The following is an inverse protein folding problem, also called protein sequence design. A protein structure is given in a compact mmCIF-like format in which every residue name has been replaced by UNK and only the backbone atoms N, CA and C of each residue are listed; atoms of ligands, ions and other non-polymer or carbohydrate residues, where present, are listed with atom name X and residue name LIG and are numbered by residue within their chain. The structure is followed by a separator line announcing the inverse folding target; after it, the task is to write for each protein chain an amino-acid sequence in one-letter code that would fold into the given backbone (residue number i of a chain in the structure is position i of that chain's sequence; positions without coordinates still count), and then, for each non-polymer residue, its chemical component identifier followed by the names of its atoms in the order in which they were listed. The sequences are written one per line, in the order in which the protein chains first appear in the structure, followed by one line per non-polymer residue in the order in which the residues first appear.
data_IF_322020190685
#
_entry.id   IF_322020190685
#
_cell.length_a   1.000
_cell.length_b   1.000
_cell.length_c   1.000
_cell.angle_alpha   90.00
_cell.angle_beta   90.00
_cell.angle_gamma   90.00
#
_symmetry.space_group_name_H-M   'P 1'
#
loop_
_entity.id
_entity.type
_entity.pdbx_description
1 polymer ?
#
# COMPACT_ATOMS: atom_id res chain seq x y z
N UNK A 1 -2.82 8.66 -10.72
CA UNK A 1 -3.25 9.97 -11.20
C UNK A 1 -3.43 10.79 -10.08
N UNK A 2 -4.01 10.40 -8.81
CA UNK A 2 -4.33 11.79 -7.93
C UNK A 2 -3.39 12.39 -7.43
N UNK A 3 -1.95 11.47 -6.62
CA UNK A 3 -0.59 11.94 -6.85
C UNK A 3 -0.28 13.11 -7.23
N UNK A 4 -0.23 13.18 -8.54
CA UNK A 4 0.45 14.03 -9.68
C UNK A 4 -0.47 15.39 -9.41
N UNK A 5 -1.74 15.32 -9.23
CA UNK A 5 -2.32 16.40 -8.90
C UNK A 5 -2.16 17.37 -7.28
N UNK A 6 -1.81 16.23 -6.07
CA UNK A 6 -1.39 16.52 -5.15
C UNK A 6 0.05 17.54 -5.21
N UNK A 7 1.00 16.70 -5.75
CA UNK A 7 2.36 17.51 -5.99
C UNK A 7 1.95 18.70 -6.94
N UNK A 8 1.70 18.68 -7.95
CA UNK A 8 1.48 20.12 -9.11
C UNK A 8 0.83 21.28 -8.43
N UNK A 9 -0.41 20.95 -6.87
CA UNK A 9 -1.03 21.93 -6.04
C UNK A 9 0.28 22.41 -5.10
N UNK A 10 0.87 21.28 -4.43
CA UNK A 10 2.11 21.89 -3.50
C UNK A 10 3.48 22.89 -4.40
N UNK A 11 3.76 22.54 -5.82
CA UNK A 11 4.60 23.03 -6.28
C UNK A 11 4.21 24.28 -6.45
N UNK A 12 3.26 24.65 -6.80
CA UNK A 12 2.54 26.31 -6.42
C UNK A 12 2.88 27.19 -5.46
N UNK A 13 3.53 26.42 -4.32
CA UNK A 13 3.95 26.92 -2.94
C UNK A 13 2.16 27.97 -2.42
N UNK A 14 1.50 27.50 -2.37
CA UNK A 14 -0.11 27.95 -1.87
C UNK A 14 0.17 28.49 0.13
N UNK A 15 -0.34 28.43 0.19
CA UNK A 15 -0.42 29.32 2.15
C UNK A 15 -1.23 28.20 2.32
N UNK A 16 -2.38 27.59 1.36
CA UNK A 16 -2.80 25.94 1.64
C UNK A 16 -3.45 25.34 0.24
N UNK A 17 -3.58 24.04 1.02
CA UNK A 17 -3.72 23.17 -0.26
C UNK A 17 -4.73 21.72 0.63
N UNK A 18 -6.24 22.06 0.02
CA UNK A 18 -7.19 21.45 0.51
C UNK A 18 -7.74 20.61 -0.60
N UNK A 19 -7.52 19.21 -0.45
CA UNK A 19 -7.76 18.21 -1.37
C UNK A 19 -8.81 16.89 -1.16
N UNK A 20 -9.68 16.60 -1.73
CA UNK A 20 -10.43 15.23 -1.12
C UNK A 20 -9.48 14.08 -2.29
N UNK A 21 -9.15 13.28 -2.01
CA UNK A 21 -8.60 11.98 -2.31
C UNK A 21 -8.25 10.59 -2.30
N UNK A 22 -8.11 9.43 -3.02
CA UNK A 22 -8.21 8.27 -2.30
C UNK A 22 -7.40 8.27 -1.23
N UNK A 23 -7.89 7.76 -0.21
CA UNK A 23 -7.20 6.87 0.89
C UNK A 23 -6.19 5.59 1.00
N UNK A 24 -5.89 5.40 -0.73
CA UNK A 24 -5.46 4.16 -0.69
C UNK A 24 -3.59 4.43 -0.37
N UNK A 25 -2.90 5.44 -0.65
CA UNK A 25 -1.47 5.75 -0.15
C UNK A 25 -1.39 5.21 1.29
N UNK A 26 -2.44 5.53 2.28
CA UNK A 26 -2.34 5.42 3.45
C UNK A 26 -1.21 4.10 3.95
N UNK A 27 -1.67 2.62 3.29
CA UNK A 27 -0.77 1.91 3.70
C UNK A 27 -0.15 1.00 2.03
N UNK A 28 -0.99 0.83 1.05
CA UNK A 28 -0.63 0.51 -0.02
C UNK A 28 0.02 1.10 -1.54
N UNK A 29 0.21 0.29 -2.34
CA UNK A 29 0.63 0.93 -3.71
C UNK A 29 1.20 -0.70 -4.40
N UNK A 30 0.56 -1.26 -5.83
CA UNK A 30 1.47 -2.00 -6.33
C UNK A 30 3.20 -1.81 -5.99
N UNK A 31 4.38 -1.91 -6.08
CA UNK A 31 5.10 -1.96 -6.58
C UNK A 31 6.18 -0.84 -5.94
N UNK A 32 5.88 -0.25 -4.28
CA UNK A 32 5.77 0.72 -4.14
C UNK A 32 5.91 2.49 -5.03
N UNK A 33 4.53 2.46 -5.47
CA UNK A 33 4.43 3.37 -6.50
C UNK A 33 4.22 4.76 -5.43
N UNK A 34 3.07 3.89 -4.15
CA UNK A 34 3.25 5.49 -3.50
C UNK A 34 3.96 5.38 -2.72
N UNK A 35 5.25 4.89 -2.28
CA UNK A 35 5.59 5.08 -0.97
C UNK A 35 6.38 6.31 -0.81
N UNK A 36 7.09 6.94 -1.96
CA UNK A 36 7.47 8.93 -2.43
C UNK A 36 6.15 9.89 -1.62
N UNK A 37 5.23 9.53 -2.45
CA UNK A 37 4.18 10.26 -2.27
C UNK A 37 3.18 9.36 -0.95
N UNK A 38 3.03 8.69 -0.41
CA UNK A 38 3.05 9.14 1.32
C UNK A 38 3.61 9.60 1.89
N UNK A 39 5.49 8.95 2.03
CA UNK A 39 6.50 9.50 2.94
C UNK A 39 6.13 11.32 2.70
N UNK A 40 6.22 11.68 1.36
CA UNK A 40 5.94 13.56 1.54
C UNK A 40 5.36 13.58 2.20
N UNK A 41 3.41 13.14 1.55
CA UNK A 41 2.56 13.59 2.52
C UNK A 41 2.31 13.57 4.62
N UNK A 42 3.10 12.14 4.67
CA UNK A 42 3.09 12.29 6.13
C UNK A 42 4.12 13.11 6.52
N UNK A 43 5.38 13.67 5.76
CA UNK A 43 6.70 14.19 6.25
C UNK A 43 6.90 15.57 6.19
N UNK A 44 6.47 15.68 5.06
CA UNK A 44 6.93 17.00 4.65
C UNK A 44 5.43 18.19 3.50
N UNK A 45 4.16 17.65 3.77
CA UNK A 45 3.06 18.61 3.57
C UNK A 45 2.81 19.25 4.40
N UNK A 46 2.30 19.53 5.87
CA UNK A 46 2.35 19.59 7.04
C UNK A 46 0.51 19.90 6.89
N UNK A 47 -0.03 18.85 7.43
CA UNK A 47 -1.33 18.42 7.16
C UNK A 47 -1.79 19.04 8.72
N UNK A 48 -2.35 20.02 8.86
CA UNK A 48 -2.46 20.41 9.47
C UNK A 48 -4.24 19.53 10.04
N UNK A 49 -5.39 18.96 8.98
CA UNK A 49 -6.39 18.92 9.51
C UNK A 49 -6.44 17.73 8.30
N UNK A 50 -7.56 16.15 8.85
CA UNK A 50 -7.71 15.44 7.58
C UNK A 50 -8.54 14.49 8.34
N UNK A 51 -9.71 14.56 7.21
CA UNK A 51 -11.11 14.12 7.92
C UNK A 51 -10.63 12.49 6.53
N UNK A 52 -11.02 11.02 7.11
CA UNK A 52 -11.04 9.78 6.49
C UNK A 52 -12.30 8.82 6.35
N UNK A 53 -12.72 8.86 5.27
CA UNK A 53 -13.63 7.80 5.06
C UNK A 53 -13.67 6.42 4.73
N UNK A 54 -13.52 5.23 5.42
CA UNK A 54 -13.60 4.54 5.11
C UNK A 54 -14.37 3.76 3.13
N UNK A 55 -15.63 3.87 4.02
CA UNK A 55 -16.83 3.90 2.70
C UNK A 55 -16.53 5.11 2.13
N UNK A 56 -16.39 5.35 0.86
CA UNK A 56 -16.77 6.21 -0.09
C UNK A 56 -18.11 6.72 -0.10
N UNK A 57 -19.24 5.76 -0.16
CA UNK A 57 -20.32 5.69 -0.27
C UNK A 57 -20.85 7.29 0.51
N UNK A 58 -20.26 7.16 1.89
CA UNK A 58 -20.40 8.41 2.99
C UNK A 58 -20.39 9.73 2.02
N UNK A 59 -19.70 9.67 1.25
CA UNK A 59 -19.31 11.05 0.51
C UNK A 59 -20.03 11.04 -0.87
N UNK A 60 -19.69 10.20 -1.27
CA UNK A 60 -20.19 9.86 -2.58
C UNK A 60 -21.23 8.52 -3.22
N UNK A 61 -22.38 8.78 -2.75
CA UNK A 61 -23.30 7.47 -3.07
C UNK A 61 -23.57 6.63 -4.10
N UNK A 62 -23.43 7.12 -5.28
CA UNK A 62 -22.50 6.02 -6.57
C UNK A 62 -21.77 5.80 -6.69
N UNK A 63 -20.97 6.11 -6.06
CA UNK A 63 -19.25 5.82 -6.72
C UNK A 63 -18.29 4.83 -5.53
N UNK A 64 -18.13 3.86 -5.85
CA UNK A 64 -17.30 3.28 -4.98
C UNK A 64 -15.78 3.18 -5.34
N UNK A 65 -15.02 3.50 -4.11
CA UNK A 65 -13.58 3.82 -4.29
C UNK A 65 -12.81 2.71 -3.34
N UNK A 66 -12.17 2.18 -3.52
CA UNK A 66 -11.63 0.84 -3.25
C UNK A 66 -10.90 1.18 -1.96
N UNK A 67 -10.96 1.50 -0.93
CA UNK A 67 -10.18 2.03 0.27
C UNK A 67 -10.31 2.97 1.14
N UNK A 68 -11.84 3.40 0.22
CA UNK A 68 -12.34 4.70 1.03
C UNK A 68 -11.21 6.09 -0.25
N UNK A 69 -11.82 7.36 0.92
CA UNK A 69 -10.95 8.34 0.64
C UNK A 69 -10.68 9.58 1.86
N UNK A 70 -10.17 10.43 1.67
CA UNK A 70 -9.94 11.25 2.50
C UNK A 70 -9.32 12.69 2.13
N UNK A 71 -9.91 13.77 3.01
CA UNK A 71 -9.97 15.16 2.41
C UNK A 71 -8.97 15.46 3.58
N UNK A 72 -8.04 16.61 3.15
CA UNK A 72 -6.90 16.80 3.69
C UNK A 72 -7.00 18.54 3.38
N UNK A 73 -6.28 19.40 5.00
CA UNK A 73 -5.63 20.48 4.51
C UNK A 73 -4.06 20.46 5.19
N UNK A 74 -3.64 20.66 4.17
CA UNK A 74 -2.49 20.85 4.25
C UNK A 74 -1.88 22.54 4.37
N UNK A 75 -1.19 23.17 5.32
CA UNK A 75 -0.91 25.07 5.96
C UNK A 75 0.65 24.25 5.64
N UNK A 76 1.12 25.59 4.64
CA UNK A 76 2.58 25.93 3.92
C UNK A 76 3.63 25.99 5.86
N UNK A 77 4.76 25.51 5.86
CA UNK A 77 5.34 25.96 7.06
C UNK A 77 4.53 25.27 8.46
N UNK A 78 3.29 24.32 8.36
CA UNK A 78 2.90 23.62 9.91
C UNK A 78 3.19 22.48 9.75
N UNK A 79 4.31 22.23 11.32
CA UNK A 79 4.67 21.16 11.68
C UNK A 79 3.96 20.87 13.01
N UNK A 80 2.47 21.08 13.11
CA UNK A 80 2.22 20.42 14.74
C UNK A 80 1.45 19.40 14.55
N UNK A 81 1.05 18.82 15.48
CA UNK A 81 0.05 17.22 15.34
C UNK A 81 -1.19 17.58 14.17
N UNK A 82 -1.92 16.77 13.59
CA UNK A 82 -3.03 16.41 12.47
C UNK A 82 -4.53 16.69 13.20
N UNK A 83 -4.87 17.37 13.30
CA UNK A 83 -6.56 17.04 13.66
C UNK A 83 -7.44 16.27 12.82
N UNK A 84 -7.07 14.97 12.99
CA UNK A 84 -7.04 13.87 12.54
C UNK A 84 -8.87 13.02 12.71
N UNK A 85 -9.93 13.22 11.88
CA UNK A 85 -11.28 12.88 11.87
C UNK A 85 -11.06 11.45 10.95
N UNK A 86 -11.72 10.42 11.93
CA UNK A 86 -12.39 8.74 11.07
C UNK A 86 -13.92 9.05 11.10
N UNK A 87 -13.90 9.08 10.41
CA UNK A 87 -15.78 8.94 9.77
C UNK A 87 -16.22 7.54 9.51
N UNK A 88 -17.22 7.02 10.26
CA UNK A 88 -17.61 5.34 9.64
C UNK A 88 -18.94 5.08 10.69
N UNK A 89 -19.81 4.85 9.68
CA UNK A 89 -20.88 4.49 9.83
C UNK A 89 -21.86 5.77 10.29
N UNK A 90 -21.67 7.07 9.59
CA UNK A 90 -22.37 8.16 10.53
C UNK A 90 -21.87 8.62 11.68
N UNK A 91 -20.33 7.86 12.33
CA UNK A 91 -20.06 8.41 13.61
C UNK A 91 -18.58 9.05 13.27
N UNK A 92 -18.39 10.15 13.91
CA UNK A 92 -17.26 10.63 13.69
C UNK A 92 -16.15 10.52 15.10
N UNK A 93 -14.93 10.52 15.16
CA UNK A 93 -14.04 10.16 16.31
C UNK A 93 -12.84 10.73 15.75
N UNK A 94 -12.50 12.05 16.19
CA UNK A 94 -11.85 13.18 16.27
C UNK A 94 -10.31 12.92 17.52
N UNK A 95 -9.28 12.90 17.06
CA UNK A 95 -8.34 13.26 18.04
C UNK A 95 -7.13 14.47 16.94
N UNK A 96 -6.19 14.23 17.92
CA UNK A 96 -5.06 15.16 17.65
C UNK A 96 -3.94 13.67 17.51
N UNK A 97 -2.75 14.00 16.42
CA UNK A 97 -2.06 12.79 16.23
C UNK A 97 -0.97 13.40 15.04
N UNK A 98 -0.02 12.64 15.46
CA UNK A 98 1.28 13.07 14.49
C UNK A 98 0.82 11.80 13.52
N UNK A 99 1.12 12.28 11.84
CA UNK A 99 0.43 11.63 10.36
C UNK A 99 2.28 10.32 10.54
N UNK A 100 3.22 11.06 10.90
CA UNK A 100 4.74 10.36 10.80
C UNK A 100 5.38 9.19 11.89
N UNK A 101 4.28 8.40 12.92
CA UNK A 101 4.43 7.46 13.92
C UNK A 101 5.21 6.34 13.23
N UNK A 102 4.48 6.26 11.85
CA UNK A 102 4.86 5.06 11.08
C UNK A 102 4.99 5.38 9.55
N UNK A 103 5.74 4.39 8.99
CA UNK A 103 5.64 4.26 7.67
C UNK A 103 4.32 4.19 6.57
N UNK A 104 3.63 3.68 7.73
CA UNK A 104 2.34 3.74 7.01
C UNK A 104 0.99 4.41 7.79
N UNK A 105 0.35 5.03 7.44
CA UNK A 105 -0.80 5.70 7.98
C UNK A 105 -2.20 5.13 8.52
N UNK A 106 -1.33 4.28 10.19
CA UNK A 106 -2.88 3.48 10.25
C UNK A 106 -4.39 4.03 10.97
N UNK A 107 -4.94 3.97 10.10
CA UNK A 107 -6.64 4.32 9.82
C UNK A 107 -7.20 4.31 11.32
N UNK A 108 -7.17 3.38 11.73
CA UNK A 108 -7.50 3.11 13.19
C UNK A 108 -7.52 4.18 14.27
N UNK A 109 -7.45 5.01 14.55
CA UNK A 109 -6.33 5.41 16.10
C UNK A 109 -6.30 4.69 16.98
N UNK A 110 -7.38 4.02 17.30
CA UNK A 110 -7.01 2.80 18.67
C UNK A 110 -5.63 1.71 18.34
N UNK A 111 -5.82 1.64 17.31
CA UNK A 111 -5.02 0.88 16.65
C UNK A 111 -3.55 0.87 16.54
N UNK A 112 -3.52 2.43 15.88
CA UNK A 112 -1.88 3.07 16.23
C UNK A 112 -1.39 3.04 17.17
N UNK A 113 -2.49 3.15 18.44
CA UNK A 113 -2.09 3.07 20.10
C UNK A 113 -1.27 1.81 20.23
N UNK A 114 -2.33 1.01 19.98
CA UNK A 114 -1.79 -0.61 20.02
C UNK A 114 -0.48 -0.91 19.55
N UNK A 115 -0.06 -0.38 18.30
CA UNK A 115 1.04 -1.05 17.86
C UNK A 115 2.57 -0.22 18.21
N UNK A 116 2.01 1.14 18.68
CA UNK A 116 2.91 1.62 19.01
C UNK A 116 3.38 1.53 20.29
N UNK A 117 2.24 0.72 20.94
CA UNK A 117 3.05 -0.15 22.58
C UNK A 117 3.62 -1.07 22.34
N UNK A 118 3.14 -2.02 21.26
CA UNK A 118 4.18 -3.49 20.89
C UNK A 118 5.12 -3.41 20.36
N UNK A 119 5.25 -2.39 19.49
CA UNK A 119 6.73 -2.16 18.53
C UNK A 119 7.63 -1.10 19.92
N UNK A 120 7.31 -0.51 20.89
CA UNK A 120 7.97 -0.01 21.42
C UNK A 120 9.08 -1.03 22.45
N UNK A 121 8.75 -2.29 22.30
CA UNK A 121 9.55 -3.60 22.87
C UNK A 121 10.18 -3.88 22.20
N UNK A 122 10.16 -3.32 20.47
CA UNK A 122 11.17 -3.66 19.53
C UNK A 122 10.61 -5.71 19.49
N UNK A 123 9.85 -6.15 18.98
CA UNK A 123 9.41 -7.34 18.46
C UNK A 123 9.95 -7.58 17.61
N UNK A 124 10.43 -8.74 17.25
CA UNK A 124 10.56 -9.50 15.88
C UNK A 124 9.68 -9.28 15.47
N UNK A 125 9.09 -9.26 14.02
CA UNK A 125 8.06 -8.81 13.21
C UNK A 125 7.99 -9.96 12.29
N UNK A 126 6.82 -10.55 11.87
CA UNK A 126 6.65 -11.54 10.56
C UNK A 126 7.47 -11.09 9.64
N UNK A 127 7.28 -9.72 9.03
CA UNK A 127 8.40 -9.49 7.96
C UNK A 127 10.15 -10.24 7.71
N UNK A 128 10.26 -10.47 9.18
CA UNK A 128 11.42 -11.55 8.84
C UNK A 128 11.71 -12.41 8.51
N UNK A 129 10.93 -13.36 8.43
CA UNK A 129 9.93 -14.64 8.06
C UNK A 129 9.34 -14.63 7.14
N UNK A 130 8.41 -13.73 6.32
CA UNK A 130 7.60 -13.38 5.27
C UNK A 130 8.49 -12.98 4.10
N UNK A 131 8.24 -14.31 3.15
CA UNK A 131 8.99 -13.64 1.74
C UNK A 131 8.10 -12.90 1.02
N UNK A 132 8.58 -11.87 -0.20
CA UNK A 132 7.66 -10.97 -0.72
C UNK A 132 6.81 -11.82 -1.40
N UNK A 133 5.87 -11.57 -2.13
CA UNK A 133 5.14 -11.82 -2.72
C UNK A 133 5.24 -12.52 -4.09
N UNK A 134 6.50 -13.07 -4.60
CA UNK A 134 7.00 -13.95 -5.54
C UNK A 134 8.36 -14.65 -4.95
N UNK A 135 8.50 -15.49 -3.99
CA UNK A 135 9.47 -16.02 -3.09
C UNK A 135 10.36 -16.80 -3.97
N UNK A 136 9.78 -17.66 -4.92
CA UNK A 136 10.68 -18.01 -5.88
C UNK A 136 11.32 -17.64 -7.25
N UNK A 137 10.86 -15.92 -7.71
CA UNK A 137 10.59 -15.55 -8.88
C UNK A 137 10.08 -15.72 -9.87
N UNK A 138 8.86 -16.66 -9.76
CA UNK A 138 7.75 -16.84 -10.20
C UNK A 138 6.51 -15.76 -9.79
N UNK A 139 6.26 -15.50 -11.16
CA UNK A 139 4.75 -15.21 -10.61
C UNK A 139 3.78 -15.85 -11.12
N UNK A 140 2.66 -15.05 -10.84
CA UNK A 140 1.33 -15.93 -10.43
C UNK A 140 0.91 -16.37 -12.46
N UNK A 141 1.43 -15.63 -13.42
CA UNK A 141 1.24 -16.39 -14.56
C UNK A 141 2.29 -15.96 -15.34
N UNK A 142 3.50 -17.16 -15.32
CA UNK A 142 4.46 -17.12 -15.86
C UNK A 142 4.47 -16.46 -17.02
N UNK A 143 3.91 -17.18 -17.78
CA UNK A 143 3.76 -16.69 -19.20
C UNK A 143 3.64 -15.39 -20.18
N UNK A 144 2.66 -14.70 -19.56
CA UNK A 144 2.21 -13.34 -19.22
C UNK A 144 3.08 -12.74 -18.33
N UNK A 145 4.29 -12.99 -17.71
CA UNK A 145 5.06 -12.15 -17.00
C UNK A 145 6.42 -11.46 -17.78
N UNK A 146 5.99 -10.16 -18.11
CA UNK A 146 7.04 -8.98 -19.08
C UNK A 146 8.16 -8.77 -18.23
N UNK A 147 8.48 -8.96 -16.91
CA UNK A 147 9.61 -8.69 -15.95
C UNK A 147 10.65 -9.84 -16.58
N UNK A 148 9.84 -10.76 -16.16
CA UNK A 148 10.42 -11.85 -15.61
C UNK A 148 9.76 -13.21 -16.94
N UNK A 149 9.96 -13.50 -17.99
CA UNK A 149 8.99 -14.58 -18.51
C UNK A 149 9.74 -15.83 -18.37
N UNK A 150 9.04 -17.22 -17.75
CA UNK A 150 9.54 -18.03 -17.32
C UNK A 150 9.10 -19.18 -18.50
N UNK A 151 10.15 -19.62 -19.14
CA UNK A 151 9.50 -20.84 -20.01
C UNK A 151 9.27 -22.26 -19.27
N UNK A 152 7.87 -22.33 -19.94
CA UNK A 152 7.25 -23.60 -18.94
C UNK A 152 6.79 -24.76 -20.01
N UNK A 153 7.04 -25.95 -19.58
CA UNK A 153 7.47 -26.84 -20.13
C UNK A 153 6.22 -28.18 -20.02
N UNK A 154 5.42 -28.82 -21.14
CA UNK A 154 4.00 -29.49 -20.87
C UNK A 154 4.34 -31.08 -20.19
N UNK A 155 5.50 -31.00 -20.56
CA UNK A 155 6.03 -32.56 -20.31
C UNK A 155 7.38 -32.46 -19.61
N UNK A 156 8.23 -33.56 -18.47
CA UNK A 156 9.37 -33.13 -18.33
C UNK A 156 10.75 -33.79 -18.55
N UNK A 157 11.81 -33.30 -18.85
CA UNK A 157 12.79 -34.02 -19.39
C UNK A 157 14.41 -33.76 -18.30
N UNK A 158 15.11 -33.99 -18.67
CA UNK A 158 16.63 -33.73 -18.09
C UNK A 158 16.64 -32.83 -17.68
N UNK A 159 16.51 -31.69 -18.44
CA UNK A 159 16.61 -30.50 -18.36
C UNK A 159 15.78 -29.27 -17.62
N UNK A 160 14.49 -29.62 -17.80
CA UNK A 160 13.09 -29.10 -17.57
C UNK A 160 12.24 -30.34 -15.79
N UNK A 161 12.71 -30.73 -15.21
CA UNK A 161 11.60 -31.64 -14.31
C UNK A 161 11.50 -31.32 -12.85
N UNK A 162 11.51 -29.80 -12.68
CA UNK A 162 10.69 -28.97 -11.86
C UNK A 162 9.17 -28.89 -11.87
N UNK A 163 8.26 -29.59 -11.06
CA UNK A 163 6.98 -29.35 -10.86
C UNK A 163 6.72 -27.63 -11.04
N UNK A 164 5.87 -27.37 -11.52
CA UNK A 164 5.90 -25.90 -11.49
C UNK A 164 3.90 -25.84 -11.04
N UNK A 165 3.05 -25.77 -10.17
CA UNK A 165 1.69 -25.76 -10.04
C UNK A 165 0.93 -24.50 -9.84
N UNK A 166 0.28 -24.04 -11.02
CA UNK A 166 -0.31 -22.95 -11.43
C UNK A 166 -2.04 -22.49 -11.48
N UNK A 167 -2.29 -21.06 -11.09
CA UNK A 167 -4.07 -21.75 -11.93
C UNK A 167 -3.94 -21.05 -13.65
N UNK A 168 -4.56 -21.17 -14.70
CA UNK A 168 -4.61 -20.98 -15.86
C UNK A 168 -6.24 -20.97 -15.78
N UNK A 169 -6.74 -19.92 -16.56
CA UNK A 169 -8.01 -19.82 -16.96
C UNK A 169 -8.93 -20.82 -15.60
N UNK A 170 -8.81 -20.54 -14.62
CA UNK A 170 -9.18 -21.02 -13.38
C UNK A 170 -9.38 -22.34 -13.03
N UNK A 171 -8.51 -23.04 -13.57
CA UNK A 171 -8.15 -24.75 -13.45
C UNK A 171 -6.70 -24.70 -13.38
N UNK A 172 -6.46 -25.83 -12.01
CA UNK A 172 -5.20 -26.22 -12.09
C UNK A 172 -4.40 -26.85 -12.77
N UNK A 173 -2.90 -26.29 -13.54
CA UNK A 173 -2.07 -26.95 -14.41
C UNK A 173 -1.10 -27.06 -13.34
N UNK A 174 -0.63 -28.41 -14.40
CA UNK A 174 0.78 -28.79 -13.74
C UNK A 174 2.00 -28.67 -14.99
N UNK A 175 2.59 -27.83 -14.95
CA UNK A 175 3.94 -27.05 -15.93
C UNK A 175 5.10 -27.70 -15.02
N UNK A 176 6.28 -28.07 -15.99
CA UNK A 176 7.41 -28.27 -15.60
C UNK A 176 8.36 -26.77 -16.39
N UNK A 177 9.28 -26.19 -15.25
CA UNK A 177 10.44 -25.23 -14.83
C UNK A 177 11.78 -25.90 -14.82
N UNK A 178 12.79 -25.67 -15.66
CA UNK A 178 14.13 -25.41 -15.59
C UNK A 178 14.18 -25.09 -13.99
N UNK A 179 15.15 -26.03 -13.32
CA UNK A 179 15.38 -25.68 -11.52
C UNK A 179 16.14 -24.10 -11.63
N UNK A 180 17.17 -24.19 -12.74
CA UNK A 180 17.39 -22.43 -12.49
C UNK A 180 16.67 -21.26 -12.57
N UNK A 181 15.65 -21.33 -13.34
CA UNK A 181 14.52 -20.64 -13.64
C UNK A 181 14.07 -20.04 -12.08
N UNK A 182 14.14 -20.88 -10.69
CA UNK A 182 13.68 -20.76 -9.57
C UNK A 182 14.43 -19.75 -9.23
N UNK A 183 14.42 -18.46 -8.23
CA UNK A 183 15.29 -17.96 -7.55
C UNK A 183 15.11 -17.95 -6.38
N UNK A 184 16.73 -18.61 -5.87
CA UNK A 184 16.89 -19.30 -4.54
C UNK A 184 16.16 -17.80 -3.51
N UNK A 185 15.56 -18.05 -2.19
CA UNK A 185 15.27 -17.20 -1.67
C UNK A 185 16.71 -16.99 -1.24
N UNK A 186 17.36 -15.51 -1.37
CA UNK A 186 18.85 -15.15 -0.78
C UNK A 186 18.20 -15.12 0.78
N UNK A 187 18.68 -16.03 1.59
CA UNK A 187 18.58 -15.97 3.11
C UNK A 187 19.05 -14.13 3.33
#
# INVERSE_FOLDING_TARGET
IYQYFVTAAQDLQPEYVSLIIPSRWFSGGRENLLADFRHNMLEKCGIAKMLVFPDSHEVFPSVEIKGGLCYFLSQKGYSGECEYTLVKSGTSTTIMRNLNDFDVLIREPLLANIVKKVMANNPRTVSEIISGDTPFGIPTNPKESKKNPITVYATPSDEHNTKLFHIENTKRKTEYVNRSAIKKNSD
#
